data_IF_631003698616
#
_entry.id   IF_631003698616
#
_cell.length_a   1.000
_cell.length_b   1.000
_cell.length_c   1.000
_cell.angle_alpha   90.00
_cell.angle_beta   90.00
_cell.angle_gamma   90.00
#
_symmetry.space_group_name_H-M   'P 1'
#
loop_
_entity.id
_entity.type
_entity.pdbx_description
1 polymer ?
#
# COMPACT_ATOMS: atom_id res chain seq x y z
N UNK A 1 -22.37 -1.90 -0.34
CA UNK A 1 -21.90 0.09 0.34
C UNK A 1 -21.54 0.79 -0.18
N UNK A 2 -22.63 1.95 -0.41
CA UNK A 2 -22.83 2.86 -1.47
C UNK A 2 -21.44 3.62 -1.38
N UNK A 3 -20.95 4.21 -2.57
CA UNK A 3 -19.38 5.30 -2.39
C UNK A 3 -20.11 6.40 -3.56
N UNK A 4 -19.90 7.46 -2.99
CA UNK A 4 -20.26 8.88 -4.27
C UNK A 4 -18.91 8.81 -4.58
N UNK A 5 -18.57 8.44 -6.33
CA UNK A 5 -17.97 9.27 -6.86
C UNK A 5 -17.90 11.18 -6.77
N UNK A 6 -16.63 11.15 -7.14
CA UNK A 6 -16.55 12.94 -7.56
C UNK A 6 -16.40 12.64 -9.33
N UNK A 7 -16.69 13.67 -10.27
CA UNK A 7 -17.05 13.51 -11.48
C UNK A 7 -15.02 12.78 -12.29
N UNK A 8 -14.41 13.07 -11.49
CA UNK A 8 -12.88 12.79 -11.53
C UNK A 8 -12.87 11.23 -11.17
N UNK A 9 -13.01 10.83 -10.34
CA UNK A 9 -13.07 9.45 -9.84
C UNK A 9 -13.74 8.53 -11.02
N UNK A 10 -15.09 9.21 -11.35
CA UNK A 10 -16.08 8.28 -11.80
C UNK A 10 -15.25 7.60 -13.39
N UNK A 11 -14.62 9.16 -14.11
CA UNK A 11 -14.23 8.84 -15.35
C UNK A 11 -13.11 7.91 -14.96
N UNK A 12 -12.23 8.06 -14.46
CA UNK A 12 -10.87 6.90 -13.69
C UNK A 12 -12.13 5.69 -13.82
N UNK A 13 -13.27 5.65 -13.09
CA UNK A 13 -13.69 4.05 -12.56
C UNK A 13 -14.28 3.57 -14.46
N UNK A 14 -14.86 4.42 -15.06
CA UNK A 14 -15.00 3.91 -16.27
C UNK A 14 -14.27 3.52 -17.27
N UNK A 15 -12.85 4.02 -17.14
CA UNK A 15 -11.58 4.03 -18.02
C UNK A 15 -10.96 2.51 -17.43
N UNK A 16 -10.87 2.44 -16.10
CA UNK A 16 -10.58 1.03 -15.77
C UNK A 16 -11.76 -0.06 -15.92
N UNK A 17 -12.80 0.49 -15.86
CA UNK A 17 -13.79 -1.02 -15.72
C UNK A 17 -13.97 -1.62 -17.31
N UNK A 18 -13.50 -0.92 -18.70
CA UNK A 18 -12.96 -0.90 -19.63
C UNK A 18 -11.91 -2.09 -20.28
N UNK A 19 -11.20 -1.94 -19.20
CA UNK A 19 -9.75 -2.55 -19.44
C UNK A 19 -10.14 -4.23 -19.27
N UNK A 20 -8.90 -4.89 -20.10
CA UNK A 20 -9.02 -6.46 -19.71
C UNK A 20 -8.45 -6.99 -18.10
N UNK A 21 -7.51 -6.08 -18.00
CA UNK A 21 -7.43 -6.22 -16.65
C UNK A 21 -8.19 -6.68 -15.65
N UNK A 22 -9.46 -5.00 -15.81
CA UNK A 22 -10.83 -4.96 -14.44
C UNK A 22 -11.35 -6.24 -14.82
N UNK A 23 -11.51 -6.77 -16.09
CA UNK A 23 -12.57 -7.72 -16.33
C UNK A 23 -12.09 -8.88 -15.76
N UNK A 24 -10.52 -9.54 -15.89
CA UNK A 24 -9.74 -10.11 -15.55
C UNK A 24 -9.55 -10.42 -13.53
N UNK A 25 -9.66 -9.12 -13.18
CA UNK A 25 -9.43 -8.72 -11.89
C UNK A 25 -10.76 -9.11 -11.28
N UNK A 26 -12.11 -8.90 -11.99
CA UNK A 26 -13.46 -9.24 -11.15
C UNK A 26 -13.73 -10.78 -11.24
N UNK A 27 -13.17 -11.39 -12.78
CA UNK A 27 -13.68 -12.75 -12.95
C UNK A 27 -12.94 -13.49 -12.17
N UNK A 28 -12.09 -13.56 -11.45
CA UNK A 28 -11.37 -14.05 -10.60
C UNK A 28 -11.65 -14.10 -9.07
N UNK A 29 -12.44 -12.78 -8.58
CA UNK A 29 -12.94 -12.01 -7.70
C UNK A 29 -11.64 -11.32 -6.52
N UNK A 30 -10.76 -11.28 -7.53
CA UNK A 30 -9.15 -10.20 -6.61
C UNK A 30 -10.07 -9.41 -6.16
N UNK A 31 -11.15 -8.61 -7.46
CA UNK A 31 -11.69 -7.07 -6.89
C UNK A 31 -12.90 -7.80 -6.05
N UNK A 32 -13.43 -7.34 -5.16
CA UNK A 32 -14.61 -7.08 -4.63
C UNK A 32 -15.31 -6.89 -6.28
N UNK A 33 -16.83 -7.71 -6.14
CA UNK A 33 -17.73 -7.24 -7.02
C UNK A 33 -18.29 -6.21 -6.70
N UNK A 34 -18.95 -5.19 -7.59
CA UNK A 34 -18.96 -3.38 -7.62
C UNK A 34 -19.68 -3.19 -8.80
N UNK A 35 -20.81 -2.88 -8.71
CA UNK A 35 -22.23 -2.35 -9.46
C UNK A 35 -21.94 -0.78 -10.11
N UNK A 36 -22.56 -0.13 -11.02
CA UNK A 36 -22.95 1.23 -10.65
C UNK A 36 -24.41 1.39 -10.26
N UNK A 37 -25.15 1.91 -9.40
CA UNK A 37 -26.50 2.10 -8.91
C UNK A 37 -26.60 3.73 -9.25
N UNK A 38 -27.63 4.17 -10.11
CA UNK A 38 -28.16 5.59 -10.35
C UNK A 38 -29.01 5.76 -8.97
N UNK A 39 -28.72 6.82 -8.42
CA UNK A 39 -30.09 7.33 -6.75
C UNK A 39 -29.63 9.32 -6.98
N UNK A 40 -31.35 9.74 -7.31
CA UNK A 40 -31.08 11.14 -6.89
C UNK A 40 -30.56 12.03 -8.30
N UNK A 41 -30.31 11.17 -9.02
CA UNK A 41 -29.40 11.97 -10.70
C UNK A 41 -28.07 11.68 -10.17
N UNK A 42 -27.05 10.93 -9.58
CA UNK A 42 -25.74 10.76 -9.10
C UNK A 42 -25.58 9.26 -9.14
N UNK A 43 -24.57 8.88 -9.91
CA UNK A 43 -23.84 7.33 -9.91
C UNK A 43 -22.87 7.37 -9.04
N UNK A 44 -23.45 6.04 -8.15
CA UNK A 44 -22.90 5.47 -6.75
C UNK A 44 -22.62 4.58 -7.48
N UNK A 45 -20.94 3.76 -6.44
CA UNK A 45 -20.95 2.35 -6.62
C UNK A 45 -21.35 1.60 -5.41
N UNK A 46 -22.10 0.63 -5.50
CA UNK A 46 -22.14 -0.48 -4.77
C UNK A 46 -21.61 -1.35 -4.66
N UNK A 47 -20.51 -1.88 -3.96
CA UNK A 47 -20.22 -2.90 -3.49
C UNK A 47 -20.62 -4.11 -2.88
N UNK A 48 -20.40 -5.43 -3.17
CA UNK A 48 -20.95 -6.57 -2.51
C UNK A 48 -20.10 -6.67 -0.91
N UNK A 49 -20.91 -6.96 -0.28
CA UNK A 49 -20.49 -7.15 1.11
C UNK A 49 -20.06 -8.16 1.75
N UNK A 50 -19.08 -7.77 2.39
CA UNK A 50 -17.75 -8.88 3.14
C UNK A 50 -18.61 -9.48 4.23
N UNK A 51 -18.87 -10.74 4.24
CA UNK A 51 -19.69 -10.76 5.70
C UNK A 51 -19.09 -10.76 6.90
N UNK A 52 -17.48 -11.10 7.26
CA UNK A 52 -16.87 -10.72 8.24
C UNK A 52 -15.60 -9.46 7.99
N UNK A 53 -15.63 -8.48 8.72
CA UNK A 53 -14.54 -7.49 8.75
C UNK A 53 -13.77 -7.90 9.92
N UNK A 54 -12.14 -8.10 9.59
CA UNK A 54 -11.18 -8.27 10.22
C UNK A 54 -10.60 -7.01 10.37
N UNK A 55 -9.47 -6.92 11.02
CA UNK A 55 -8.13 -6.24 10.79
C UNK A 55 -6.60 -6.58 11.13
N UNK A 56 -6.04 -6.20 9.98
CA UNK A 56 -4.61 -6.76 9.61
C UNK A 56 -3.65 -7.35 10.77
N UNK A 57 -4.21 -6.30 12.21
CA UNK A 57 -3.04 -6.89 13.51
C UNK A 57 -4.08 -8.07 13.69
N UNK A 58 -5.31 -8.51 13.55
CA UNK A 58 -5.99 -9.45 14.06
C UNK A 58 -5.21 -10.98 12.85
N UNK A 59 -4.77 -10.36 11.83
CA UNK A 59 -4.43 -11.49 10.60
C UNK A 59 -3.33 -12.47 11.52
N UNK A 60 -3.03 -13.63 10.64
CA UNK A 60 -1.96 -15.06 11.20
C UNK A 60 -0.74 -13.96 10.11
N UNK A 61 0.67 -14.65 10.56
CA UNK A 61 1.15 -14.28 9.26
C UNK A 61 1.27 -14.38 7.35
N UNK A 62 0.72 -15.67 7.71
CA UNK A 62 0.28 -16.13 6.31
C UNK A 62 -0.72 -15.39 5.73
N UNK A 63 -1.74 -15.21 6.09
CA UNK A 63 -3.61 -14.30 5.58
C UNK A 63 -2.24 -12.63 5.48
N UNK A 64 -1.01 -12.21 6.65
CA UNK A 64 -1.01 -10.85 5.94
C UNK A 64 -0.22 -10.91 5.02
N UNK A 65 0.77 -11.69 4.74
CA UNK A 65 1.79 -12.37 3.74
C UNK A 65 0.74 -12.06 2.53
N UNK A 66 -0.45 -13.01 2.53
CA UNK A 66 -1.00 -13.53 1.12
C UNK A 66 -1.78 -12.18 0.48
N UNK A 67 -2.60 -11.58 1.70
CA UNK A 67 -2.67 -9.63 1.72
C UNK A 67 -1.40 -8.86 0.48
N UNK A 68 -0.26 -8.66 1.35
CA UNK A 68 0.83 -8.45 0.45
C UNK A 68 1.24 -8.93 -0.59
N UNK A 69 1.09 -10.45 -0.84
CA UNK A 69 1.19 -10.89 -2.61
C UNK A 69 -0.04 -10.35 -3.44
N UNK A 70 -1.43 -10.34 -2.97
CA UNK A 70 -2.58 -9.41 -3.36
C UNK A 70 -2.58 -8.34 -3.83
N UNK A 71 -1.81 -7.55 -3.45
CA UNK A 71 -1.74 -6.13 -3.52
C UNK A 71 -0.16 -5.82 -4.40
N UNK A 72 0.61 -6.72 -4.30
CA UNK A 72 1.57 -6.33 -5.60
C UNK A 72 0.84 -6.96 -6.68
N UNK A 73 0.88 -8.45 -6.85
CA UNK A 73 -0.43 -9.02 -8.33
C UNK A 73 -0.99 -7.83 -8.46
N UNK A 74 -2.22 -6.87 -7.98
CA UNK A 74 -2.91 -6.59 -8.35
C UNK A 74 -2.55 -4.92 -8.85
N UNK A 75 -0.95 -4.58 -8.12
CA UNK A 75 0.13 -3.62 -8.82
C UNK A 75 0.33 -3.77 -10.08
N UNK A 76 0.91 -5.14 -10.66
CA UNK A 76 1.53 -5.44 -11.70
C UNK A 76 0.61 -5.24 -12.73
N UNK A 77 -0.68 -5.89 -12.62
CA UNK A 77 -1.46 -5.95 -13.25
C UNK A 77 -2.39 -4.77 -13.79
N UNK A 78 -1.96 -3.61 -12.85
CA UNK A 78 -2.84 -2.76 -13.10
C UNK A 78 -1.60 -1.96 -14.06
N UNK A 79 -0.51 -1.89 -13.68
CA UNK A 79 0.56 -0.58 -14.77
C UNK A 79 0.58 -1.41 -16.00
N UNK A 80 0.39 -2.63 -16.33
CA UNK A 80 0.20 -3.37 -17.51
C UNK A 80 -1.05 -2.86 -18.35
N UNK A 81 -2.55 -1.86 -17.61
CA UNK A 81 -3.20 -1.64 -18.36
C UNK A 81 -2.84 0.22 -17.81
N UNK A 82 -1.83 0.84 -17.83
CA UNK A 82 -1.84 2.23 -17.58
C UNK A 82 -2.38 2.31 -16.31
N UNK A 83 -2.38 2.08 -15.34
CA UNK A 83 -3.08 2.13 -13.67
C UNK A 83 -2.23 2.25 -12.68
N UNK A 84 -2.56 2.53 -11.85
CA UNK A 84 -1.46 1.97 -10.32
C UNK A 84 -2.51 2.30 -9.17
N UNK A 85 -2.17 1.34 -7.74
CA UNK A 85 -2.66 1.26 -6.69
C UNK A 85 -1.80 2.58 -5.86
N UNK A 86 -2.51 3.85 -5.65
CA UNK A 86 -2.24 4.99 -4.80
C UNK A 86 -1.83 4.05 -3.29
N UNK A 87 -3.13 3.53 -2.89
CA UNK A 87 -3.19 3.40 -1.33
C UNK A 87 -2.95 1.75 -1.01
N UNK A 88 -1.56 1.14 -0.93
CA UNK A 88 -0.83 0.08 -0.97
C UNK A 88 -1.33 -0.49 0.99
N UNK A 89 -2.26 -0.06 1.61
CA UNK A 89 -2.44 -0.43 2.81
C UNK A 89 -3.54 -1.69 3.09
N UNK A 90 -3.25 -2.74 4.31
CA UNK A 90 -3.89 -3.78 4.38
C UNK A 90 -5.16 -3.37 4.56
N UNK A 91 -5.82 -2.42 5.09
CA UNK A 91 -7.47 -1.73 4.90
C UNK A 91 -8.05 -2.17 3.99
N UNK A 92 -7.21 -1.90 2.76
CA UNK A 92 -8.27 -2.17 1.43
C UNK A 92 -7.85 -3.83 1.07
N UNK A 93 -7.85 -5.01 2.32
CA UNK A 93 -8.22 -6.25 1.80
C UNK A 93 -9.00 -6.76 2.66
N UNK A 94 -10.18 -7.38 2.47
CA UNK A 94 -10.45 -8.36 3.57
C UNK A 94 -10.34 -10.08 2.99
N UNK A 95 -11.00 -11.11 3.56
CA UNK A 95 -11.07 -12.04 3.30
C UNK A 95 -12.39 -12.77 3.48
N UNK A 96 -12.69 -13.58 1.85
CA UNK A 96 -13.67 -14.24 1.69
C UNK A 96 -13.60 -15.84 2.24
N UNK A 97 -13.76 -16.34 3.51
CA UNK A 97 -12.87 -17.04 3.93
C UNK A 97 -11.47 -17.45 4.01
N UNK A 98 -10.54 -18.22 3.28
CA UNK A 98 -9.28 -18.07 3.35
C UNK A 98 -8.80 -17.20 2.32
N UNK A 99 -9.70 -16.90 1.32
CA UNK A 99 -9.71 -16.30 0.16
C UNK A 99 -9.23 -14.60 0.02
N UNK A 100 -7.75 -13.63 0.29
CA UNK A 100 -8.01 -12.13 0.33
C UNK A 100 -8.74 -11.87 -0.84
N UNK A 101 -9.40 -10.76 -0.70
CA UNK A 101 -9.91 -9.72 -1.34
C UNK A 101 -10.01 -8.33 -1.40
N UNK A 102 -9.38 -7.32 -2.53
CA UNK A 102 -9.58 -6.31 -2.43
C UNK A 102 -10.24 -5.54 -2.30
N UNK A 103 -11.03 -4.45 -2.03
CA UNK A 103 -12.36 -3.89 -1.41
C UNK A 103 -12.57 -1.95 -2.02
N UNK A 104 -11.14 -1.58 -2.05
CA UNK A 104 -10.60 -0.17 -2.17
C UNK A 104 -11.12 0.25 -3.59
N UNK A 105 -12.18 -0.24 -4.37
CA UNK A 105 -11.37 0.43 -6.51
C UNK A 105 -11.35 1.76 -5.97
N UNK A 106 -11.38 2.77 -5.21
CA UNK A 106 -11.26 4.54 -5.35
C UNK A 106 -9.97 4.78 -4.88
N UNK A 107 -9.09 3.56 -4.61
CA UNK A 107 -7.34 3.55 -4.66
C UNK A 107 -6.47 3.06 -5.48
N UNK A 108 -7.59 2.91 -6.94
CA UNK A 108 -6.78 2.89 -8.45
C UNK A 108 -7.21 3.95 -9.24
N UNK A 109 -5.81 4.48 -9.30
CA UNK A 109 -5.62 5.79 -10.51
C UNK A 109 -4.64 5.18 -11.84
N UNK A 110 -4.92 6.85 -12.38
CA UNK A 110 -4.15 6.66 -13.50
C UNK A 110 -2.52 6.09 -13.22
N UNK A 111 -1.77 5.65 -13.92
CA UNK A 111 -0.69 5.80 -13.70
C UNK A 111 0.36 6.74 -14.63
N UNK A 112 1.11 7.78 -14.09
CA UNK A 112 1.52 8.93 -14.84
C UNK A 112 3.34 8.30 -14.78
N UNK A 113 4.04 7.47 -16.07
CA UNK A 113 5.49 7.56 -15.92
C UNK A 113 6.52 8.52 -15.48
N UNK A 114 6.38 9.27 -15.33
CA UNK A 114 7.01 10.24 -14.70
C UNK A 114 7.48 10.19 -13.34
N UNK A 115 6.03 9.38 -12.32
CA UNK A 115 6.83 8.69 -10.89
C UNK A 115 6.50 7.29 -10.75
N UNK A 116 7.37 7.04 -9.40
CA UNK A 116 7.47 5.95 -8.96
C UNK A 116 6.05 5.48 -8.17
N UNK A 117 6.00 3.79 -7.73
CA UNK A 117 4.71 3.71 -7.20
C UNK A 117 4.60 4.54 -5.78
N UNK A 118 3.35 5.42 -5.80
CA UNK A 118 3.16 6.43 -4.85
C UNK A 118 2.87 5.47 -3.50
N UNK A 119 2.20 4.62 -3.43
CA UNK A 119 1.94 3.04 -2.22
C UNK A 119 3.00 2.24 -1.92
N UNK A 120 4.70 2.82 -1.97
CA UNK A 120 5.21 1.93 -2.07
C UNK A 120 6.03 1.81 -0.51
N UNK A 121 5.91 3.47 0.04
CA UNK A 121 6.33 3.61 1.32
C UNK A 121 5.07 3.42 2.62
N UNK A 122 3.55 2.79 2.21
CA UNK A 122 2.53 2.26 2.82
C UNK A 122 2.85 0.64 2.49
N UNK A 123 3.29 0.26 1.87
CA UNK A 123 3.22 -1.25 1.63
C UNK A 123 4.61 -1.65 2.06
N UNK A 124 5.49 -0.67 2.37
CA UNK A 124 6.46 -1.20 3.18
C UNK A 124 6.18 -1.62 4.86
N UNK A 125 5.76 0.03 5.14
CA UNK A 125 5.36 0.00 6.86
C UNK A 125 4.03 -0.67 6.90
N UNK A 126 3.48 -1.42 6.09
CA UNK A 126 2.38 -1.88 6.87
C UNK A 126 2.12 -3.60 6.21
N UNK A 127 3.19 -3.64 5.36
CA UNK A 127 3.30 -5.30 5.22
C UNK A 127 4.50 -5.63 5.28
N UNK A 128 5.39 -4.95 4.75
CA UNK A 128 6.49 -5.71 3.92
C UNK A 128 7.65 -5.69 5.94
N UNK A 129 7.48 -4.78 6.45
CA UNK A 129 8.42 -4.11 7.73
C UNK A 129 7.52 -5.89 8.88
N UNK A 130 6.34 -5.56 9.34
CA UNK A 130 5.66 -6.06 9.98
C UNK A 130 6.33 -8.00 9.45
N UNK A 131 6.22 -8.28 8.01
CA UNK A 131 6.64 -9.82 8.26
C UNK A 131 8.32 -9.99 7.78
N UNK A 132 8.93 -8.82 7.98
CA UNK A 132 10.18 -8.96 8.49
C UNK A 132 10.43 -8.83 9.82
N UNK A 133 9.68 -8.38 11.03
CA UNK A 133 9.90 -8.58 12.19
C UNK A 133 9.76 -10.13 12.50
N UNK A 134 8.39 -10.77 12.09
CA UNK A 134 7.82 -12.04 12.47
C UNK A 134 8.78 -12.93 11.36
N UNK A 135 9.48 -12.50 10.50
CA UNK A 135 10.17 -13.89 10.13
C UNK A 135 12.01 -13.49 10.51
N UNK A 136 12.09 -12.23 10.85
CA UNK A 136 13.80 -12.76 10.83
C UNK A 136 14.11 -12.50 12.78
N UNK A 137 12.83 -12.15 13.51
CA UNK A 137 13.13 -12.18 14.90
C UNK A 137 12.63 -13.03 15.78
N UNK A 138 11.67 -13.74 14.98
CA UNK A 138 10.47 -14.66 15.50
C UNK A 138 9.63 -14.06 16.52
N UNK A 139 8.97 -12.67 16.29
CA UNK A 139 8.32 -11.78 17.68
C UNK A 139 6.94 -11.60 16.38
N UNK A 140 5.82 -11.94 16.82
CA UNK A 140 4.55 -11.45 17.04
C UNK A 140 4.74 -9.80 16.17
N UNK A 141 3.99 -9.98 15.29
CA UNK A 141 3.83 -8.35 14.89
C UNK A 141 2.94 -7.41 15.28
N UNK A 142 1.76 -8.25 15.58
CA UNK A 142 0.02 -8.11 16.08
C UNK A 142 0.00 -7.05 16.75
N UNK A 143 0.51 -6.75 17.85
CA UNK A 143 1.47 -5.49 18.67
C UNK A 143 1.84 -4.55 18.17
N UNK A 144 2.79 -4.48 17.51
CA UNK A 144 3.38 -3.23 16.86
C UNK A 144 2.07 -2.44 15.89
N UNK A 145 1.44 -3.60 15.10
CA UNK A 145 0.44 -2.81 14.27
C UNK A 145 -0.98 -2.28 15.06
N UNK A 146 -1.36 -2.75 15.61
CA UNK A 146 -2.14 -2.69 16.93
C UNK A 146 -1.96 -1.01 17.47
N UNK A 147 -0.92 -0.72 17.47
CA UNK A 147 -0.20 0.52 18.21
C UNK A 147 0.20 1.59 17.01
N UNK A 148 0.74 0.88 15.67
CA UNK A 148 0.89 1.80 14.54
C UNK A 148 -0.28 1.37 13.82
N UNK A 149 -1.82 1.71 13.75
CA UNK A 149 -2.53 1.38 12.61
C UNK A 149 -1.79 1.56 10.87
N UNK A 150 -1.31 3.14 10.98
CA UNK A 150 -1.22 3.73 9.76
C UNK A 150 0.35 3.13 9.25
N UNK A 151 0.84 2.06 9.84
CA UNK A 151 1.87 1.30 9.60
C UNK A 151 3.11 1.33 10.36
N UNK A 152 4.62 0.49 10.54
CA UNK A 152 5.81 0.91 11.31
C UNK A 152 6.56 1.87 10.64
N UNK A 153 7.18 2.80 10.81
CA UNK A 153 8.03 3.75 10.42
C UNK A 153 9.65 3.26 10.61
N UNK A 154 10.30 3.60 9.75
CA UNK A 154 11.49 3.30 9.31
C UNK A 154 12.49 3.20 10.56
N UNK A 155 12.15 4.14 10.82
CA UNK A 155 12.88 4.36 12.56
C UNK A 155 12.78 3.38 13.27
N UNK A 156 11.78 2.29 13.43
CA UNK A 156 11.46 1.56 13.93
C UNK A 156 11.83 0.36 13.59
N UNK A 157 12.08 0.52 12.63
CA UNK A 157 13.33 -0.71 11.63
C UNK A 157 14.00 -0.59 11.55
N UNK A 158 15.07 0.66 11.90
CA UNK A 158 16.38 0.42 12.28
C UNK A 158 16.81 0.40 13.50
N UNK A 159 15.64 0.58 14.54
CA UNK A 159 16.46 0.28 16.16
C UNK A 159 16.25 -1.09 16.24
N UNK A 160 15.34 -1.71 15.61
CA UNK A 160 15.55 -3.52 15.62
C UNK A 160 16.34 -4.19 14.76
N UNK A 161 16.69 -3.33 13.35
CA UNK A 161 17.47 -4.47 12.60
C UNK A 161 18.86 -3.83 12.46
N UNK A 162 19.94 -4.50 12.19
CA UNK A 162 20.93 -3.93 12.52
C UNK A 162 22.57 -4.24 11.37
N UNK A 163 23.18 -3.50 11.35
CA UNK A 163 24.22 -3.82 10.06
C UNK A 163 24.50 -5.46 9.15
N UNK A 164 24.45 -6.14 10.44
CA UNK A 164 24.56 -7.82 10.51
C UNK A 164 23.22 -8.34 9.49
N UNK A 165 22.29 -7.59 9.52
CA UNK A 165 21.14 -8.15 8.68
C UNK A 165 20.86 -7.37 7.90
N UNK A 166 21.27 -6.47 6.84
CA UNK A 166 21.78 -6.37 5.70
C UNK A 166 21.89 -7.28 4.97
N UNK A 167 23.03 -8.52 5.59
CA UNK A 167 23.61 -9.34 4.58
C UNK A 167 23.23 -10.80 4.51
N UNK A 168 21.21 -10.60 5.20
CA UNK A 168 20.46 -11.41 5.37
C UNK A 168 20.44 -11.73 3.71
N UNK A 169 20.00 -13.21 3.02
CA UNK A 169 19.94 -13.76 1.85
C UNK A 169 18.13 -13.02 1.45
N UNK A 170 17.96 -12.62 0.09
CA UNK A 170 16.54 -12.23 -0.21
C UNK A 170 16.66 -10.63 -0.02
N UNK A 171 14.90 -9.98 -0.54
CA UNK A 171 14.56 -9.07 -0.92
C UNK A 171 14.88 -7.99 0.63
N UNK A 172 15.08 -8.39 1.68
CA UNK A 172 15.43 -7.67 3.18
C UNK A 172 16.64 -6.95 2.76
N UNK A 173 17.62 -7.34 2.29
CA UNK A 173 18.91 -6.74 2.23
C UNK A 173 18.72 -5.18 1.61
N UNK A 174 18.03 -5.84 -0.17
CA UNK A 174 18.08 -4.28 -0.37
C UNK A 174 16.85 -3.60 -0.22
N UNK A 175 15.70 -3.65 0.43
CA UNK A 175 15.17 -2.63 1.23
C UNK A 175 15.46 -2.10 2.13
N UNK A 176 16.35 -2.73 3.26
CA UNK A 176 17.25 -2.14 4.46
C UNK A 176 18.16 -1.49 3.86
N UNK A 177 18.63 -1.04 3.10
CA UNK A 177 19.94 -0.66 2.35
C UNK A 177 19.38 0.56 1.45
N UNK A 178 18.33 0.47 0.72
CA UNK A 178 17.83 1.59 -0.39
C UNK A 178 17.02 2.94 0.72
N UNK A 179 16.43 2.07 1.66
CA UNK A 179 16.40 2.74 3.01
C UNK A 179 17.33 4.04 3.86
N UNK A 180 18.41 3.41 4.56
CA UNK A 180 19.65 3.51 5.11
C UNK A 180 20.03 5.12 3.62
N UNK A 181 20.13 4.57 2.50
CA UNK A 181 20.67 5.82 1.65
C UNK A 181 19.72 6.64 1.11
N UNK A 182 18.36 6.50 1.16
CA UNK A 182 17.13 7.48 1.08
C UNK A 182 17.19 8.35 2.17
N UNK A 183 17.34 7.92 3.59
CA UNK A 183 17.26 8.59 5.01
C UNK A 183 18.74 9.31 5.28
N UNK A 184 20.06 8.75 4.76
CA UNK A 184 21.23 10.03 4.81
C UNK A 184 21.11 10.57 3.59
N UNK A 185 20.71 10.76 2.28
CA UNK A 185 20.07 11.58 0.95
C UNK A 185 18.87 13.03 1.70
N UNK A 186 18.63 12.78 2.69
CA UNK A 186 17.15 13.29 3.38
C UNK A 186 17.79 14.20 4.60
N UNK A 187 19.09 13.69 5.20
CA UNK A 187 19.42 14.36 6.17
C UNK A 187 20.20 15.22 5.54
N UNK A 188 21.33 14.98 4.45
CA UNK A 188 22.29 16.27 4.02
C UNK A 188 21.37 17.02 3.49
N UNK A 189 20.27 16.65 2.73
CA UNK A 189 19.77 18.01 2.04
C UNK A 189 19.42 18.57 2.91
N UNK A 190 18.82 18.48 3.95
CA UNK A 190 18.24 18.97 5.57
C UNK A 190 18.94 19.92 5.72
N UNK A 191 20.90 18.87 5.83
CA UNK A 191 21.61 20.11 6.42
C UNK A 191 22.11 21.19 5.50
N UNK A 192 22.17 21.08 4.46
CA UNK A 192 22.54 22.01 3.12
C UNK A 192 21.45 23.04 2.96
N UNK A 193 19.97 23.08 3.65
CA UNK A 193 18.91 23.78 3.38
C UNK A 193 19.29 24.88 4.52
N UNK A 194 19.86 24.07 5.85
CA UNK A 194 19.96 25.14 6.90
C UNK A 194 21.48 25.58 7.07
N UNK A 195 22.24 25.23 6.10
CA UNK A 195 23.56 26.23 6.32
C UNK A 195 23.07 27.15 4.80
N UNK A 196 22.13 27.24 3.64
CA UNK A 196 21.72 28.08 3.14
C UNK A 196 20.83 29.42 3.48
N UNK A 197 20.31 29.50 4.64
CA UNK A 197 19.86 30.42 5.59
C UNK A 197 20.32 31.28 6.05
N UNK A 198 21.64 31.35 6.16
CA UNK A 198 22.53 31.70 7.47
C UNK A 198 23.33 32.91 6.71
N UNK A 199 23.31 33.51 5.82
CA UNK A 199 23.94 34.81 5.16
C UNK A 199 22.78 35.74 4.60
N UNK A 200 22.30 36.27 4.72
CA UNK A 200 22.46 38.03 4.68
C UNK A 200 21.54 38.58 5.91
N UNK A 201 22.64 38.77 6.56
CA UNK A 201 22.25 40.50 7.67
C UNK A 201 23.74 40.79 7.48
N UNK A 202 23.84 41.88 7.12
CA UNK A 202 25.46 42.96 6.64
C UNK A 202 24.66 44.04 7.18
N UNK A 203 25.16 45.01 7.67
CA UNK A 203 24.47 45.96 8.85
C UNK A 203 23.75 47.39 7.71
#
# INVERSE_FOLDING_TARGET
MYRVLSEGALRQWHEFRGTAAAAALFADGTLVETTEVEEDGKTLLEHARVPLISYFYEWSFDMLKDAALLTLDITEKLLESGFIMKDATPFNIQFLGSRPVFIDIGSIVEYEETEGWVGYAQFLETFMYPLMIASLRNVSFQPFLRSHIDGLPMEFMRSLFGWMDIFKPGVFGDILLRDIVAARTKRRAGQNANIGGADLKVP
#
